data_IF_392916191145
#
_entry.id   IF_392916191145
#
_cell.length_a   1.000
_cell.length_b   1.000
_cell.length_c   1.000
_cell.angle_alpha   90.00
_cell.angle_beta   90.00
_cell.angle_gamma   90.00
#
_symmetry.space_group_name_H-M   'P 1'
#
loop_
_entity.id
_entity.type
_entity.pdbx_description
1 polymer ?
#
# COMPACT_ATOMS: atom_id res chain seq x y z
N UNK A 1 15.44 26.65 -5.09
CA UNK A 1 14.94 25.18 -5.03
C UNK A 1 13.50 24.96 -4.40
N UNK A 2 11.96 25.15 -4.80
CA UNK A 2 10.82 25.18 -4.56
C UNK A 2 10.84 23.63 -5.16
N UNK A 3 11.00 22.44 -4.14
CA UNK A 3 10.39 20.93 -4.63
C UNK A 3 8.87 21.30 -4.71
N UNK A 4 8.85 20.73 -6.24
CA UNK A 4 7.19 20.71 -6.87
C UNK A 4 6.00 20.29 -5.97
N UNK A 5 5.45 21.13 -4.92
CA UNK A 5 4.49 20.47 -3.67
C UNK A 5 3.48 19.93 -4.44
N UNK A 6 2.97 20.64 -5.88
CA UNK A 6 2.29 20.10 -6.68
C UNK A 6 2.76 18.65 -7.36
N UNK A 7 3.08 18.35 -7.91
CA UNK A 7 3.89 17.39 -8.20
C UNK A 7 3.85 16.16 -7.30
N UNK A 8 4.45 16.13 -6.34
CA UNK A 8 4.43 15.47 -4.86
C UNK A 8 3.01 15.39 -4.48
N UNK A 9 1.96 15.96 -4.42
CA UNK A 9 0.82 16.00 -4.15
C UNK A 9 -0.16 15.35 -4.67
N UNK A 10 0.25 15.18 -6.57
CA UNK A 10 -0.29 14.35 -7.68
C UNK A 10 0.30 12.96 -7.59
N UNK A 11 1.45 12.57 -7.38
CA UNK A 11 1.99 11.47 -7.00
C UNK A 11 1.72 10.79 -5.81
N UNK A 12 1.51 11.91 -4.61
CA UNK A 12 0.81 10.94 -3.58
C UNK A 12 -0.27 10.58 -3.46
N UNK A 13 -1.02 11.39 -4.19
CA UNK A 13 -2.59 10.83 -4.34
C UNK A 13 -2.64 9.88 -5.33
N UNK A 14 -1.82 9.87 -6.53
CA UNK A 14 -1.91 8.34 -7.26
C UNK A 14 -1.06 7.08 -6.31
N UNK A 15 -0.29 7.40 -5.72
CA UNK A 15 0.43 6.20 -5.28
C UNK A 15 -0.72 6.21 -3.96
N UNK A 16 -1.94 6.72 -3.27
CA UNK A 16 -2.80 6.71 -2.34
C UNK A 16 -3.84 5.80 -2.93
N UNK A 17 -4.28 5.41 -3.88
CA UNK A 17 -5.48 5.18 -4.84
C UNK A 17 -4.91 4.09 -5.22
N UNK A 18 -3.58 4.08 -5.81
CA UNK A 18 -2.79 2.48 -6.03
C UNK A 18 -2.83 1.75 -5.01
N UNK A 19 -2.10 1.90 -4.09
CA UNK A 19 -2.17 1.32 -2.55
C UNK A 19 -3.84 0.70 -2.35
N UNK A 20 -4.48 1.30 -2.37
CA UNK A 20 -6.03 1.24 -2.01
C UNK A 20 -6.69 0.48 -2.65
N UNK A 21 -5.96 0.55 -4.29
CA UNK A 21 -6.88 -0.69 -5.13
C UNK A 21 -6.09 -1.60 -5.30
N UNK A 22 -4.91 -1.81 -5.39
CA UNK A 22 -3.80 -3.21 -4.71
C UNK A 22 -5.09 -4.17 -3.62
N UNK A 23 -4.78 -3.16 -2.66
CA UNK A 23 -5.06 -3.99 -0.99
C UNK A 23 -6.63 -4.80 -1.64
N UNK A 24 -7.53 -3.88 -1.93
CA UNK A 24 -9.05 -4.29 -2.48
C UNK A 24 -9.14 -5.28 -3.30
N UNK A 25 -7.89 -4.89 -4.48
CA UNK A 25 -7.74 -6.51 -5.43
C UNK A 25 -7.34 -7.40 -4.80
N UNK A 26 -6.44 -7.35 -4.16
CA UNK A 26 -5.68 -8.35 -3.34
C UNK A 26 -6.50 -9.42 -2.56
N UNK A 27 -7.24 -8.76 -1.41
CA UNK A 27 -8.25 -8.54 -0.39
C UNK A 27 -7.23 -9.77 0.14
N UNK A 28 -6.19 -9.55 1.08
CA UNK A 28 -5.81 -10.69 2.13
C UNK A 28 -5.97 -10.93 2.80
N UNK A 29 -6.91 -10.24 3.61
CA UNK A 29 -7.86 -10.36 4.63
C UNK A 29 -8.75 -11.01 4.19
N UNK A 30 -9.74 -10.70 3.48
CA UNK A 30 -10.57 -11.19 3.01
C UNK A 30 -11.93 -10.08 3.35
N UNK A 31 -11.64 -8.85 3.88
CA UNK A 31 -12.98 -8.43 4.22
C UNK A 31 -13.66 -7.58 3.48
N UNK A 32 -13.30 -7.30 2.20
CA UNK A 32 -14.06 -6.41 0.94
C UNK A 32 -15.10 -8.13 0.70
N UNK A 33 -14.29 -9.54 0.64
CA UNK A 33 -15.27 -10.39 0.28
C UNK A 33 -16.08 -10.68 1.28
N UNK A 34 -15.82 -10.55 2.31
CA UNK A 34 -16.27 -10.42 3.76
C UNK A 34 -17.96 -9.36 3.94
N UNK A 35 -18.35 -8.36 2.96
CA UNK A 35 -19.11 -7.96 3.07
C UNK A 35 -18.79 -5.73 3.55
N UNK A 36 -17.23 -5.78 4.13
CA UNK A 36 -16.74 -4.48 4.39
C UNK A 36 -16.81 -3.09 3.39
N UNK A 37 -17.26 -2.56 3.69
CA UNK A 37 -16.95 -1.31 3.03
C UNK A 37 -15.79 -0.95 2.18
N UNK A 38 -15.57 -0.23 0.98
CA UNK A 38 -14.58 -0.54 0.18
C UNK A 38 -13.61 0.71 0.59
N UNK A 39 -13.54 1.64 1.74
CA UNK A 39 -12.89 2.40 2.32
C UNK A 39 -12.50 1.55 3.97
N UNK A 40 -12.32 0.28 3.94
CA UNK A 40 -12.47 0.24 5.16
C UNK A 40 -10.69 -0.29 5.18
N UNK A 41 -9.95 0.04 4.39
CA UNK A 41 -8.66 0.08 4.16
C UNK A 41 -7.88 1.44 4.15
N UNK A 42 -8.53 2.21 4.02
CA UNK A 42 -8.18 3.81 4.18
C UNK A 42 -7.05 4.11 5.60
N UNK A 43 -7.46 3.43 6.64
CA UNK A 43 -6.86 4.10 7.79
C UNK A 43 -5.38 3.16 7.65
N UNK A 44 -5.09 2.46 7.38
CA UNK A 44 -3.93 1.33 6.69
C UNK A 44 -3.47 1.94 5.77
N UNK A 45 -3.91 2.77 5.06
CA UNK A 45 -3.49 3.46 3.40
C UNK A 45 -2.61 4.69 4.21
N UNK A 46 -3.33 5.02 4.86
CA UNK A 46 -2.54 6.69 5.35
C UNK A 46 -1.18 6.25 6.01
N UNK A 47 -0.91 5.22 7.04
CA UNK A 47 -0.50 4.89 7.57
C UNK A 47 1.19 4.03 6.80
N UNK A 48 0.68 3.53 5.55
CA UNK A 48 1.70 2.84 4.86
C UNK A 48 2.37 3.91 4.11
N UNK A 49 1.61 5.04 4.07
CA UNK A 49 2.21 5.92 2.42
C UNK A 49 3.36 6.75 2.60
N UNK A 50 3.55 6.85 4.59
CA UNK A 50 4.62 7.68 4.56
C UNK A 50 5.70 6.84 4.59
N UNK A 51 5.26 5.46 4.92
CA UNK A 51 6.61 4.55 4.96
C UNK A 51 7.35 3.66 3.50
N UNK A 52 6.39 3.95 2.40
CA UNK A 52 6.92 4.09 1.22
C UNK A 52 8.06 5.02 0.68
N UNK A 53 8.09 5.86 1.87
CA UNK A 53 9.32 6.82 1.30
C UNK A 53 10.30 6.71 1.29
N UNK A 54 11.33 6.00 0.40
CA UNK A 54 12.61 5.45 0.61
C UNK A 54 12.42 4.01 -0.03
N UNK A 55 11.36 3.08 -0.33
CA UNK A 55 11.90 1.76 -0.54
C UNK A 55 12.45 1.58 -2.12
N UNK A 56 12.89 0.82 -1.94
CA UNK A 56 14.05 0.30 -3.20
C UNK A 56 13.30 -0.96 -3.94
N UNK A 57 12.70 -1.85 -3.50
CA UNK A 57 12.38 -2.57 -3.88
C UNK A 57 10.53 -3.14 -3.71
N UNK A 58 10.22 -4.28 -4.04
CA UNK A 58 8.87 -4.45 -4.01
C UNK A 58 8.82 -5.27 -2.77
N UNK A 59 9.73 -6.40 -2.27
CA UNK A 59 9.61 -6.66 -0.87
C UNK A 59 9.86 -5.51 0.49
N UNK A 60 10.39 -4.68 0.10
CA UNK A 60 10.44 -3.78 0.97
C UNK A 60 9.00 -3.33 1.20
N UNK A 61 8.57 -3.10 0.52
CA UNK A 61 6.68 -2.82 -0.01
C UNK A 61 6.30 -3.51 1.01
N UNK A 62 6.51 -5.30 0.35
CA UNK A 62 6.12 -6.68 0.96
C UNK A 62 5.76 -6.55 2.59
N UNK A 63 7.61 -6.21 3.09
CA UNK A 63 7.27 -6.05 4.66
C UNK A 63 6.48 -4.53 5.32
N UNK A 64 6.73 -3.37 4.29
CA UNK A 64 6.17 -2.51 5.48
C UNK A 64 3.86 -3.00 5.13
N UNK A 65 3.86 -3.39 4.38
CA UNK A 65 2.41 -3.64 4.19
C UNK A 65 2.29 -4.93 4.72
N UNK A 66 2.51 -5.90 5.40
CA UNK A 66 2.38 -6.98 6.32
C UNK A 66 1.98 -6.72 7.48
N UNK A 67 3.59 -6.04 8.07
CA UNK A 67 3.98 -5.29 9.34
C UNK A 67 2.85 -4.45 9.95
N UNK A 68 2.15 -3.29 8.97
CA UNK A 68 0.99 -2.88 9.07
C UNK A 68 -0.03 -3.60 9.04
N UNK A 69 -0.90 -4.42 8.56
CA UNK A 69 -1.57 -5.08 8.98
C UNK A 69 -1.43 -6.24 9.88
N UNK A 70 -0.46 -7.03 10.02
CA UNK A 70 -0.21 -7.13 11.51
C UNK A 70 -0.10 -6.56 12.49
N UNK A 71 -0.41 -5.18 12.61
CA UNK A 71 -0.02 -4.17 13.80
C UNK A 71 -1.87 -3.92 13.85
N UNK A 72 -2.10 -3.92 12.68
CA UNK A 72 -3.82 -3.54 12.83
C UNK A 72 -4.60 -4.73 13.55
N UNK A 73 -4.93 -5.87 13.17
CA UNK A 73 -5.26 -6.73 13.06
C UNK A 73 -4.99 -8.46 13.34
N UNK A 74 -3.48 -8.04 13.92
CA UNK A 74 -2.79 -9.26 14.44
C UNK A 74 -2.16 -10.21 12.88
N UNK A 75 -0.98 -10.73 13.76
CA UNK A 75 -0.89 -11.72 12.70
C UNK A 75 -1.54 -12.83 12.90
N UNK A 76 -2.63 -13.32 13.36
CA UNK A 76 -3.55 -14.41 13.11
C UNK A 76 -4.66 -14.19 12.00
N UNK A 77 -4.81 -12.72 12.26
CA UNK A 77 -5.76 -11.97 10.87
C UNK A 77 -5.23 -11.83 9.89
N UNK A 78 -3.98 -11.31 9.86
CA UNK A 78 -3.14 -10.58 8.44
C UNK A 78 -2.47 -11.92 7.77
N UNK A 79 -2.62 -13.02 7.87
CA UNK A 79 -2.17 -14.26 7.27
C UNK A 79 -0.95 -14.00 7.03
N UNK A 80 -0.45 -14.61 5.88
CA UNK A 80 1.01 -14.76 5.43
C UNK A 80 1.42 -14.08 4.49
N UNK A 81 2.65 -13.72 4.73
CA UNK A 81 3.55 -12.74 4.06
C UNK A 81 3.36 -12.60 2.68
N UNK A 82 3.25 -14.26 1.97
CA UNK A 82 3.04 -14.23 0.39
C UNK A 82 1.81 -13.65 -0.21
N UNK A 83 0.78 -13.42 1.05
CA UNK A 83 -0.53 -13.48 0.40
C UNK A 83 -0.29 -11.70 -0.30
N UNK A 84 0.83 -10.64 0.40
CA UNK A 84 1.11 -9.59 0.08
C UNK A 84 2.04 -9.42 -1.09
N UNK A 85 2.57 -10.70 -1.41
CA UNK A 85 3.26 -10.41 -3.14
C UNK A 85 2.98 -9.99 -3.88
N UNK A 86 1.62 -9.94 -4.30
CA UNK A 86 0.71 -9.74 -5.73
C UNK A 86 0.24 -8.08 -5.71
N UNK A 87 -0.14 -7.54 -3.98
CA UNK A 87 -0.54 -6.59 -4.09
C UNK A 87 0.91 -5.28 -3.89
N UNK A 88 2.10 -6.01 -3.20
CA UNK A 88 3.68 -5.24 -2.91
C UNK A 88 4.32 -5.07 -4.59
N UNK A 89 3.97 -6.19 -5.78
CA UNK A 89 4.64 -6.01 -7.16
C UNK A 89 4.02 -4.87 -7.64
N UNK A 90 2.34 -4.61 -7.48
CA UNK A 90 1.65 -3.62 -8.58
C UNK A 90 1.77 -2.10 -7.68
N UNK A 91 2.30 -2.37 -6.52
CA UNK A 91 2.74 -0.95 -5.91
C UNK A 91 3.63 -0.55 -6.02
N UNK A 92 4.62 -1.27 -6.25
CA UNK A 92 6.10 -0.92 -6.54
C UNK A 92 6.41 -0.64 -8.08
N UNK A 93 5.48 -1.68 -9.26
CA UNK A 93 5.25 -0.84 -10.46
C UNK A 93 5.18 0.83 -11.02
N UNK A 94 3.85 1.32 -9.69
CA UNK A 94 3.59 2.64 -9.43
C UNK A 94 4.71 3.47 -8.80
N UNK A 95 5.24 2.90 -7.40
CA UNK A 95 6.71 4.20 -7.48
C UNK A 95 7.64 4.10 -8.31
N UNK A 96 7.91 3.24 -8.79
CA UNK A 96 8.86 3.64 -9.77
C UNK A 96 8.87 3.86 -10.55
N UNK A 97 7.59 4.25 -11.03
CA UNK A 97 7.14 4.78 -12.45
C UNK A 97 6.91 6.53 -11.68
N UNK A 98 6.76 6.43 -10.54
CA UNK A 98 6.70 8.02 -10.22
C UNK A 98 7.98 8.54 -9.35
N UNK A 99 8.78 7.74 -9.09
CA UNK A 99 9.89 8.34 -9.10
C UNK A 99 11.53 8.49 -10.34
N UNK A 100 10.80 7.68 -11.23
CA UNK A 100 11.28 8.33 -12.70
C UNK A 100 10.94 9.02 -13.16
N UNK A 101 10.33 10.71 -12.01
CA UNK A 101 10.01 12.23 -12.92
C UNK A 101 10.74 13.18 -12.29
#
# INVERSE_FOLDING_TARGET
MAFDKRRAKAGFAALREAVSQALREADPIGLIRGGAPRDEYDPEVGTILPRLRGVTSAEDIQSIVHEEFVSWFGEETAGSFDDYQRASQSIWAIVRDNEAV
#
